data_IF_455456649536
#
_entry.id   IF_455456649536
#
_cell.length_a   1.000
_cell.length_b   1.000
_cell.length_c   1.000
_cell.angle_alpha   90.00
_cell.angle_beta   90.00
_cell.angle_gamma   90.00
#
_symmetry.space_group_name_H-M   'P 1'
#
loop_
_entity.id
_entity.type
_entity.pdbx_description
1 polymer ?
#
# COMPACT_ATOMS: atom_id res chain seq x y z
N UNK A 1 22.30 7.68 -28.79
CA UNK A 1 21.38 8.59 -28.23
C UNK A 1 21.74 8.99 -26.62
N UNK A 2 21.78 10.14 -26.08
CA UNK A 2 22.11 10.19 -24.24
C UNK A 2 20.94 9.74 -24.17
N UNK A 3 21.82 8.78 -22.72
CA UNK A 3 20.54 7.67 -21.54
C UNK A 3 20.33 8.40 -20.81
N UNK A 4 19.36 8.60 -19.97
CA UNK A 4 18.96 9.49 -18.64
C UNK A 4 20.09 9.74 -17.82
N UNK A 5 21.01 9.02 -17.68
CA UNK A 5 22.04 9.10 -16.58
C UNK A 5 22.83 10.46 -17.50
N UNK A 6 23.24 10.32 -18.37
CA UNK A 6 24.12 12.07 -18.96
C UNK A 6 22.92 13.07 -18.97
N UNK A 7 21.88 13.12 -19.49
CA UNK A 7 21.16 14.28 -19.35
C UNK A 7 21.10 15.03 -18.16
N UNK A 8 20.98 16.41 -18.22
CA UNK A 8 21.57 17.65 -17.72
C UNK A 8 19.97 18.15 -17.26
N UNK A 9 19.47 18.61 -15.97
CA UNK A 9 18.36 18.63 -15.67
C UNK A 9 18.45 19.86 -14.93
N UNK A 10 17.78 21.36 -15.30
CA UNK A 10 17.72 22.80 -15.03
C UNK A 10 16.97 22.85 -13.43
N UNK A 11 18.00 23.49 -13.02
CA UNK A 11 17.82 24.11 -11.74
C UNK A 11 16.50 24.92 -11.43
N UNK A 12 15.26 24.49 -10.19
CA UNK A 12 14.31 25.11 -9.57
C UNK A 12 14.38 26.76 -9.90
N UNK A 13 13.45 27.71 -10.15
CA UNK A 13 13.21 28.91 -9.89
C UNK A 13 12.80 29.53 -8.64
N UNK A 14 11.79 28.78 -7.80
CA UNK A 14 11.26 28.52 -6.85
C UNK A 14 11.88 27.90 -5.56
N UNK A 15 12.23 28.27 -4.16
CA UNK A 15 12.57 27.87 -2.95
C UNK A 15 11.86 26.68 -2.93
N UNK A 16 10.53 27.06 -2.51
CA UNK A 16 9.33 25.44 -2.18
C UNK A 16 9.88 24.35 -2.93
N UNK A 17 10.25 24.50 -4.73
CA UNK A 17 10.32 23.97 -5.33
C UNK A 17 11.86 23.17 -4.89
N UNK A 18 12.39 23.59 -5.04
CA UNK A 18 13.80 23.67 -4.63
C UNK A 18 14.10 22.70 -3.59
N UNK A 19 12.95 23.08 -2.39
CA UNK A 19 13.20 22.17 -0.96
C UNK A 19 12.39 20.66 -1.15
N UNK A 20 11.53 20.97 -2.12
CA UNK A 20 10.88 19.61 -2.33
C UNK A 20 11.25 18.66 -2.85
N UNK A 21 12.49 19.12 -4.58
CA UNK A 21 13.14 18.44 -4.79
C UNK A 21 14.26 17.74 -3.95
N UNK A 22 15.17 18.86 -2.84
CA UNK A 22 16.00 18.40 -1.94
C UNK A 22 15.17 17.12 -1.48
N UNK A 23 14.23 17.10 -0.54
CA UNK A 23 13.51 16.06 0.25
C UNK A 23 13.47 15.14 -0.79
N UNK A 24 12.91 14.97 -1.80
CA UNK A 24 12.96 13.56 -2.60
C UNK A 24 14.02 12.99 -2.62
N UNK A 25 14.75 13.67 -3.33
CA UNK A 25 16.67 13.37 -3.65
C UNK A 25 16.91 12.39 -2.33
N UNK A 26 16.85 13.20 -1.26
CA UNK A 26 17.13 12.62 0.13
C UNK A 26 16.75 11.49 0.43
N UNK A 27 15.24 11.07 0.30
CA UNK A 27 14.32 10.21 0.41
C UNK A 27 14.86 8.91 -0.24
N UNK A 28 15.24 9.28 -1.56
CA UNK A 28 15.71 8.45 -2.38
C UNK A 28 17.20 7.59 -1.80
N UNK A 29 17.84 8.89 -1.15
CA UNK A 29 19.25 8.44 -1.20
C UNK A 29 19.44 7.60 -0.08
N UNK A 30 18.64 7.77 1.17
CA UNK A 30 18.28 7.20 2.75
C UNK A 30 17.29 6.23 2.81
N UNK A 31 16.95 6.01 1.38
CA UNK A 31 15.23 4.91 2.00
C UNK A 31 14.53 5.25 2.95
N UNK A 32 14.35 7.14 3.15
CA UNK A 32 13.83 7.05 4.23
C UNK A 32 12.87 7.41 4.02
N UNK A 33 11.31 7.75 4.88
CA UNK A 33 10.07 8.33 4.82
C UNK A 33 9.97 9.92 5.74
N UNK A 34 11.21 9.94 6.72
CA UNK A 34 10.86 10.50 7.83
C UNK A 34 11.04 12.43 7.74
N UNK A 35 11.51 12.24 6.30
CA UNK A 35 12.01 13.61 6.21
C UNK A 35 10.42 14.87 5.86
N UNK A 36 11.01 15.68 6.52
CA UNK A 36 9.78 16.42 6.86
C UNK A 36 9.96 18.16 6.72
N UNK A 37 8.96 19.17 6.42
CA UNK A 37 9.78 20.07 5.79
C UNK A 37 9.77 21.43 7.24
N UNK A 38 10.77 21.98 7.55
CA UNK A 38 10.45 22.42 8.77
C UNK A 38 9.59 23.72 8.97
N UNK A 39 8.57 23.96 9.30
CA UNK A 39 8.10 25.19 9.25
C UNK A 39 7.76 26.18 8.31
N UNK A 40 6.99 27.05 8.22
CA UNK A 40 6.25 27.96 6.62
C UNK A 40 7.72 28.98 7.16
N UNK A 41 7.57 29.73 5.51
CA UNK A 41 8.32 31.09 5.07
C UNK A 41 7.94 31.92 6.51
N UNK A 42 8.93 32.57 6.95
CA UNK A 42 9.07 33.61 7.85
C UNK A 42 8.59 33.06 9.70
N UNK A 43 8.85 31.71 9.64
CA UNK A 43 9.23 31.20 11.05
C UNK A 43 10.43 31.75 11.56
N UNK A 44 11.10 31.12 12.52
CA UNK A 44 11.99 31.22 13.20
C UNK A 44 12.48 29.33 12.79
N UNK A 45 13.13 29.27 11.96
CA UNK A 45 13.72 27.76 11.35
C UNK A 45 15.21 27.60 11.77
N UNK A 46 15.64 28.07 12.35
CA UNK A 46 17.09 28.21 12.99
C UNK A 46 17.90 27.68 11.80
N UNK A 47 18.09 27.84 10.81
CA UNK A 47 18.56 27.25 9.47
C UNK A 47 18.91 25.91 9.29
N UNK A 48 17.50 25.44 9.49
CA UNK A 48 17.04 24.14 9.09
C UNK A 48 15.63 23.85 8.18
N UNK A 49 15.97 24.04 6.80
CA UNK A 49 14.70 23.96 5.87
C UNK A 49 13.51 22.49 6.02
N UNK A 50 14.61 21.63 6.57
CA UNK A 50 14.18 20.18 6.01
C UNK A 50 14.95 18.88 7.18
N UNK A 51 14.40 18.30 7.96
CA UNK A 51 14.48 17.62 9.23
C UNK A 51 14.09 16.28 9.09
N UNK A 52 14.55 15.49 10.01
CA UNK A 52 14.62 13.89 10.25
C UNK A 52 15.77 12.96 9.82
N UNK A 53 15.72 11.45 9.63
CA UNK A 53 16.26 10.51 10.17
C UNK A 53 17.39 9.61 8.41
N UNK A 54 18.57 9.74 8.66
CA UNK A 54 19.08 9.66 7.66
C UNK A 54 19.04 7.86 7.64
N UNK A 55 19.98 6.88 6.78
CA UNK A 55 19.89 5.96 6.91
C UNK A 55 20.20 4.91 7.93
N UNK A 56 21.04 5.38 8.49
CA UNK A 56 21.26 5.27 9.79
C UNK A 56 20.20 5.67 11.02
N UNK A 57 19.38 5.58 11.01
CA UNK A 57 18.33 6.37 11.87
C UNK A 57 18.70 7.89 12.99
N UNK A 58 19.66 8.49 12.12
CA UNK A 58 20.79 9.33 12.81
C UNK A 58 19.36 10.75 12.16
N UNK A 59 19.09 11.89 13.57
CA UNK A 59 18.70 13.22 13.14
C UNK A 59 19.66 13.96 12.53
N UNK A 60 19.17 14.09 11.38
CA UNK A 60 19.64 15.16 10.64
C UNK A 60 18.79 16.36 9.96
N UNK A 61 19.81 17.59 9.65
CA UNK A 61 18.98 18.85 9.15
C UNK A 61 19.37 19.30 8.34
N UNK A 62 18.59 19.68 6.97
CA UNK A 62 19.19 20.59 5.54
C UNK A 62 18.88 21.59 5.70
N UNK A 63 19.81 22.26 5.15
CA UNK A 63 19.95 24.08 4.75
C UNK A 63 19.89 23.84 3.08
N UNK A 64 18.73 24.45 2.53
CA UNK A 64 18.55 24.87 0.62
C UNK A 64 18.84 26.09 1.23
N UNK A 65 19.91 26.12 -0.07
CA UNK A 65 20.42 27.55 -0.74
C UNK A 65 19.87 27.67 -2.62
N UNK A 66 19.05 28.05 -2.78
CA UNK A 66 18.77 27.96 -4.17
C UNK A 66 19.54 29.68 -4.46
N UNK A 67 20.78 29.60 -5.25
CA UNK A 67 21.56 30.43 -5.61
C UNK A 67 21.87 30.49 -6.73
N UNK A 68 21.40 31.82 -7.41
CA UNK A 68 21.38 32.24 -8.86
C UNK A 68 23.38 33.36 -8.34
N UNK A 69 23.74 33.22 -7.22
CA UNK A 69 25.32 33.52 -6.91
C UNK A 69 25.96 32.63 -5.93
N UNK A 70 27.09 32.10 -6.26
CA UNK A 70 27.57 31.31 -5.70
C UNK A 70 27.75 31.22 -4.27
N UNK A 71 27.53 29.56 -3.69
CA UNK A 71 27.52 29.52 -2.25
C UNK A 71 29.44 29.85 -1.86
N UNK A 72 29.01 30.13 -0.41
CA UNK A 72 30.86 30.60 -0.40
C UNK A 72 31.09 29.91 1.53
N UNK A 73 32.14 30.07 2.05
CA UNK A 73 32.46 29.70 3.25
C UNK A 73 31.64 30.09 4.36
N UNK A 74 31.64 31.82 3.95
CA UNK A 74 30.88 32.74 4.54
C UNK A 74 29.25 32.20 5.45
N UNK A 75 28.70 32.19 4.08
CA UNK A 75 27.25 31.37 3.93
C UNK A 75 27.23 30.33 4.56
N UNK A 76 28.24 28.91 4.65
CA UNK A 76 28.13 28.05 4.99
C UNK A 76 28.25 28.07 7.10
N UNK A 77 28.98 28.83 7.08
CA UNK A 77 29.30 29.22 9.06
C UNK A 77 28.22 30.06 9.05
N UNK A 78 27.45 30.71 8.55
CA UNK A 78 26.16 31.47 9.18
C UNK A 78 25.47 30.50 9.31
N UNK A 79 24.84 29.32 8.54
CA UNK A 79 24.03 28.49 8.28
C UNK A 79 24.11 27.81 9.57
N UNK A 80 25.51 26.94 10.05
CA UNK A 80 25.93 26.09 10.63
C UNK A 80 25.57 27.07 12.33
N UNK A 81 25.87 28.18 12.24
CA UNK A 81 26.05 28.94 13.55
C UNK A 81 24.28 29.24 13.60
N UNK A 82 23.36 29.00 12.75
CA UNK A 82 21.82 28.96 12.83
C UNK A 82 21.36 27.48 13.39
N UNK A 83 22.30 26.78 12.69
CA UNK A 83 21.55 25.44 12.80
C UNK A 83 21.82 24.75 14.58
N UNK A 84 22.61 25.17 15.28
CA UNK A 84 23.26 25.08 16.33
C UNK A 84 21.84 25.44 17.86
N UNK A 85 20.86 25.80 17.36
CA UNK A 85 20.15 26.33 17.95
C UNK A 85 18.89 25.51 17.97
N UNK A 86 18.87 24.72 16.99
CA UNK A 86 17.90 23.75 16.78
C UNK A 86 17.79 22.54 17.75
N UNK A 87 16.85 22.26 17.85
CA UNK A 87 16.35 21.15 19.09
C UNK A 87 15.24 20.21 18.63
N UNK A 88 15.72 18.50 18.87
CA UNK A 88 16.87 18.31 19.53
C UNK A 88 17.82 18.55 18.75
N UNK A 89 18.88 17.92 19.18
CA UNK A 89 20.28 18.23 18.03
C UNK A 89 20.64 17.04 17.19
N UNK A 90 20.94 17.94 16.23
CA UNK A 90 20.83 17.15 14.91
C UNK A 90 22.59 16.06 14.52
N UNK A 91 22.52 15.16 14.01
CA UNK A 91 23.80 14.22 14.16
C UNK A 91 24.90 14.80 12.80
N UNK A 92 23.98 15.35 11.75
CA UNK A 92 24.68 15.93 11.11
C UNK A 92 23.59 17.41 10.27
N UNK A 93 24.50 18.46 9.25
CA UNK A 93 24.17 19.10 8.80
C UNK A 93 24.02 19.33 7.14
N UNK A 94 23.37 18.78 6.46
CA UNK A 94 23.83 19.54 5.02
C UNK A 94 23.53 20.52 4.43
N UNK A 95 24.13 21.19 3.81
CA UNK A 95 23.68 22.60 3.31
C UNK A 95 23.65 22.22 1.94
N UNK A 96 22.51 21.84 1.15
CA UNK A 96 21.91 21.51 -0.35
C UNK A 96 21.72 23.02 -1.12
N UNK A 97 22.76 23.16 -2.22
CA UNK A 97 22.68 24.10 -3.55
C UNK A 97 22.38 23.83 -4.70
N UNK A 98 21.74 24.48 -5.35
CA UNK A 98 21.91 24.65 -6.98
C UNK A 98 23.07 24.99 -7.40
N UNK A 99 24.24 25.50 -6.66
CA UNK A 99 25.32 25.53 -7.43
C UNK A 99 26.08 24.25 -7.84
N UNK A 100 26.88 24.81 -8.99
CA UNK A 100 27.59 23.55 -9.39
C UNK A 100 28.62 23.23 -8.59
N UNK A 101 29.34 21.65 -8.34
CA UNK A 101 30.07 21.53 -7.48
C UNK A 101 31.46 22.56 -7.74
N UNK A 102 32.01 22.67 -6.54
CA UNK A 102 33.39 22.90 -5.88
C UNK A 102 34.13 22.56 -5.36
N UNK A 103 35.39 22.22 -6.11
CA UNK A 103 36.33 21.42 -5.48
C UNK A 103 36.65 21.76 -3.84
N UNK A 104 36.77 23.11 -4.57
CA UNK A 104 37.77 24.35 -2.47
C UNK A 104 36.61 23.79 -1.70
N UNK A 105 35.18 24.12 -1.86
CA UNK A 105 34.45 24.07 -1.14
C UNK A 105 34.12 23.00 -0.46
N UNK A 106 34.39 21.44 -1.51
CA UNK A 106 33.99 20.57 -0.94
C UNK A 106 35.32 20.37 0.11
N UNK A 107 36.35 20.78 -0.04
CA UNK A 107 37.76 20.26 0.50
C UNK A 107 37.51 21.25 1.59
N UNK A 108 36.98 22.42 2.15
CA UNK A 108 36.73 23.25 3.25
C UNK A 108 35.72 22.67 3.76
N UNK A 109 34.61 21.98 3.18
CA UNK A 109 33.57 21.65 4.12
C UNK A 109 33.75 20.33 4.88
N UNK A 110 34.61 19.46 4.03
CA UNK A 110 35.32 17.98 4.33
C UNK A 110 36.36 18.32 5.86
N UNK A 111 36.97 19.46 5.74
CA UNK A 111 38.15 19.63 7.12
C UNK A 111 37.27 20.22 8.32
N UNK A 112 36.13 21.09 7.69
CA UNK A 112 35.44 21.64 9.02
C UNK A 112 34.68 20.19 9.50
N UNK A 113 33.79 19.83 8.62
CA UNK A 113 32.93 18.21 9.35
C UNK A 113 34.17 17.48 10.51
N UNK A 114 34.98 17.73 10.03
CA UNK A 114 36.07 16.49 10.91
C UNK A 114 36.16 17.26 12.19
N UNK A 115 36.94 18.56 11.86
CA UNK A 115 37.05 19.38 13.29
C UNK A 115 35.85 19.45 13.84
N UNK A 116 34.62 19.78 13.48
CA UNK A 116 32.98 20.08 14.35
C UNK A 116 32.96 18.50 14.91
N UNK A 117 33.45 17.54 14.37
CA UNK A 117 32.95 16.10 14.89
C UNK A 117 33.83 15.79 15.67
N UNK A 118 35.37 16.68 15.69
CA UNK A 118 36.31 16.47 16.91
C UNK A 118 36.07 16.93 17.84
N UNK A 119 35.54 18.08 18.09
CA UNK A 119 34.43 18.88 19.25
C UNK A 119 33.69 18.38 19.34
N UNK A 120 33.15 17.34 19.31
CA UNK A 120 31.76 16.55 19.68
C UNK A 120 30.43 17.78 18.76
N UNK A 121 30.36 18.47 18.25
CA UNK A 121 29.77 19.13 17.68
C UNK A 121 29.12 18.33 16.26
N UNK A 122 28.30 18.70 15.66
CA UNK A 122 27.06 17.92 14.49
C UNK A 122 28.28 17.90 12.99
N UNK A 123 28.36 17.16 12.24
CA UNK A 123 29.09 16.54 11.19
C UNK A 123 28.65 17.88 10.32
N UNK A 124 29.07 18.55 8.89
CA UNK A 124 28.66 19.38 8.11
C UNK A 124 28.98 18.23 6.53
N UNK A 125 27.75 18.36 6.02
CA UNK A 125 28.06 17.54 4.10
C UNK A 125 27.76 19.55 3.31
N UNK A 126 27.97 19.23 2.25
CA UNK A 126 27.66 20.22 1.06
C UNK A 126 27.18 19.10 -0.16
N UNK A 127 25.73 19.24 -0.86
CA UNK A 127 24.81 18.63 -2.03
C UNK A 127 24.23 19.59 -2.91
N UNK A 128 25.91 19.32 -4.03
CA UNK A 128 25.51 20.31 -5.52
C UNK A 128 24.49 19.92 -6.35
N UNK A 129 23.75 20.40 -6.95
CA UNK A 129 22.90 20.39 -7.94
C UNK A 129 23.05 18.94 -8.86
N UNK A 130 24.35 18.25 -9.35
CA UNK A 130 24.99 17.66 -9.73
C UNK A 130 24.46 16.28 -8.69
N UNK A 131 24.87 16.68 -7.63
CA UNK A 131 24.44 15.12 -6.79
C UNK A 131 23.10 15.05 -6.44
N UNK A 132 22.19 15.95 -6.12
CA UNK A 132 20.88 16.41 -5.83
C UNK A 132 20.04 15.60 -6.66
N UNK A 133 20.66 15.85 -8.08
CA UNK A 133 19.76 15.11 -9.39
C UNK A 133 20.29 13.23 -9.57
N UNK A 134 21.52 13.68 -9.62
CA UNK A 134 21.74 11.80 -9.34
C UNK A 134 20.94 11.47 -8.54
N UNK A 135 20.87 11.36 -7.48
CA UNK A 135 19.66 10.92 -6.32
C UNK A 135 18.40 10.58 -6.78
N UNK A 136 17.82 12.17 -7.53
CA UNK A 136 16.27 12.08 -7.69
C UNK A 136 16.24 11.08 -9.19
N UNK A 137 17.64 10.92 -9.68
CA UNK A 137 17.57 9.93 -11.03
C UNK A 137 17.38 8.55 -10.76
N UNK A 138 17.30 8.43 -9.26
CA UNK A 138 16.82 6.98 -8.65
C UNK A 138 15.67 6.27 -9.18
N UNK A 139 14.58 7.05 -9.34
CA UNK A 139 13.60 6.74 -9.52
C UNK A 139 12.64 7.55 -10.24
N UNK A 140 12.30 7.17 -11.42
CA UNK A 140 12.13 8.03 -12.97
C UNK A 140 10.59 8.62 -12.63
N UNK A 141 10.17 7.97 -11.92
CA UNK A 141 8.65 8.71 -11.32
C UNK A 141 8.83 10.12 -10.98
N UNK A 142 9.74 10.10 -9.44
CA UNK A 142 9.81 11.07 -8.64
C UNK A 142 10.66 12.35 -10.02
N UNK A 143 11.52 11.82 -10.96
CA UNK A 143 11.96 12.69 -11.50
C UNK A 143 11.06 13.20 -13.04
N UNK A 144 10.32 12.35 -13.20
CA UNK A 144 9.09 12.61 -13.42
C UNK A 144 8.56 13.85 -13.45
N UNK A 145 7.81 13.65 -11.96
CA UNK A 145 7.08 14.62 -11.06
C UNK A 145 7.74 16.19 -10.87
N UNK A 146 8.90 16.20 -11.27
CA UNK A 146 9.52 17.38 -11.10
C UNK A 146 9.84 18.00 -12.28
N UNK A 147 10.17 16.82 -13.29
CA UNK A 147 10.97 17.20 -14.96
C UNK A 147 9.86 16.86 -15.91
N UNK A 148 8.37 17.32 -15.96
CA UNK A 148 7.42 16.53 -16.84
C UNK A 148 8.03 16.76 -18.37
N UNK A 149 8.56 18.01 -18.31
CA UNK A 149 9.07 18.07 -20.26
C UNK A 149 10.32 17.63 -20.60
N UNK A 150 11.00 17.04 -19.70
CA UNK A 150 12.05 16.16 -20.21
C UNK A 150 11.64 14.50 -21.01
N UNK A 151 10.38 14.28 -20.14
CA UNK A 151 9.54 12.75 -21.07
C UNK A 151 8.61 13.74 -22.02
N UNK A 152 9.02 13.70 -23.34
CA UNK A 152 8.25 13.78 -24.42
C UNK A 152 7.21 12.93 -24.27
N UNK A 153 6.21 13.19 -24.49
CA UNK A 153 4.52 12.39 -24.75
C UNK A 153 4.76 11.30 -25.82
N UNK A 154 5.88 10.07 -25.64
CA UNK A 154 5.20 9.18 -26.54
C UNK A 154 4.21 8.52 -26.13
N UNK A 155 3.07 8.76 -26.94
CA UNK A 155 2.16 8.68 -26.92
C UNK A 155 1.30 8.55 -25.52
N UNK A 156 -0.23 9.79 -25.57
CA UNK A 156 -0.87 10.15 -24.96
C UNK A 156 -1.37 9.25 -23.32
N UNK A 157 -0.59 9.16 -22.43
CA UNK A 157 -1.04 8.79 -21.05
C UNK A 157 -1.84 9.73 -20.77
N UNK A 158 -3.40 9.44 -21.05
CA UNK A 158 -4.73 10.42 -20.07
C UNK A 158 -4.01 9.96 -18.84
N UNK A 159 -4.31 10.74 -17.94
CA UNK A 159 -4.21 11.33 -16.28
C UNK A 159 -4.29 9.59 -16.19
N UNK A 160 -2.82 9.31 -15.91
CA UNK A 160 -2.22 7.84 -15.93
C UNK A 160 -3.79 7.13 -15.72
N UNK A 161 -4.34 6.54 -16.47
CA UNK A 161 -5.79 5.57 -16.03
C UNK A 161 -5.81 4.98 -14.85
N UNK A 162 -6.07 5.17 -13.93
CA UNK A 162 -6.12 4.09 -12.88
C UNK A 162 -7.01 3.00 -13.56
N UNK A 163 -6.17 1.66 -13.36
CA UNK A 163 -7.39 0.75 -14.27
C UNK A 163 -7.82 0.08 -13.52
N UNK A 164 -9.17 1.06 -13.18
CA UNK A 164 -9.95 0.92 -11.54
C UNK A 164 -10.37 -0.85 -12.02
N UNK A 165 -10.76 -1.15 -13.43
CA UNK A 165 -11.34 -2.52 -13.79
C UNK A 165 -9.88 -3.59 -13.59
N UNK A 166 -8.77 -3.20 -13.72
CA UNK A 166 -7.33 -4.00 -13.71
C UNK A 166 -7.16 -4.61 -12.06
N UNK A 167 -7.54 -3.17 -10.96
CA UNK A 167 -7.26 -3.37 -9.82
C UNK A 167 -8.46 -3.90 -9.07
N UNK A 168 -9.51 -4.22 -9.27
CA UNK A 168 -10.61 -4.72 -9.05
C UNK A 168 -10.98 -6.32 -9.58
N UNK A 169 -9.94 -6.45 -10.50
CA UNK A 169 -9.90 -7.98 -11.31
C UNK A 169 -8.64 -8.35 -10.04
N UNK A 170 -7.92 -7.65 -9.79
CA UNK A 170 -6.75 -7.77 -9.05
C UNK A 170 -7.45 -8.31 -7.77
N UNK A 171 -7.70 -7.58 -7.02
CA UNK A 171 -8.30 -7.53 -5.90
C UNK A 171 -9.14 -8.86 -5.45
N UNK A 172 -10.41 -8.54 -7.09
CA UNK A 172 -11.58 -9.83 -6.54
C UNK A 172 -10.48 -11.19 -7.01
N UNK A 173 -9.73 -11.54 -7.58
CA UNK A 173 -9.16 -12.78 -8.26
C UNK A 173 -8.21 -13.12 -6.69
N UNK A 174 -7.65 -11.96 -5.89
CA UNK A 174 -7.15 -12.49 -4.46
C UNK A 174 -7.93 -12.49 -3.51
N UNK A 175 -9.45 -12.31 -3.38
CA UNK A 175 -10.36 -13.02 -2.58
C UNK A 175 -10.74 -14.74 -3.12
N UNK A 176 -11.09 -14.86 -4.53
CA UNK A 176 -11.48 -15.67 -5.36
C UNK A 176 -10.55 -16.86 -5.54
N UNK A 177 -8.73 -17.07 -5.14
CA UNK A 177 -7.96 -17.32 -4.51
C UNK A 177 -7.94 -18.08 -3.33
N UNK A 178 -9.20 -17.80 -2.46
CA UNK A 178 -9.43 -18.86 -0.76
C UNK A 178 -10.87 -19.40 -0.91
N UNK A 179 -11.42 -19.28 -2.02
CA UNK A 179 -13.19 -19.32 -1.92
C UNK A 179 -12.92 -20.24 -3.03
N UNK A 180 -12.76 -21.62 -3.14
CA UNK A 180 -13.67 -22.56 -3.80
C UNK A 180 -15.05 -22.57 -4.24
N UNK A 181 -15.19 -21.56 -5.29
CA UNK A 181 -16.81 -21.14 -6.18
C UNK A 181 -17.15 -22.20 -7.25
N UNK A 182 -16.40 -23.66 -7.16
CA UNK A 182 -17.07 -24.40 -7.83
C UNK A 182 -17.25 -25.55 -7.22
N UNK A 183 -16.96 -25.50 -5.74
CA UNK A 183 -17.65 -26.44 -4.74
C UNK A 183 -18.71 -25.84 -4.09
N UNK A 184 -19.45 -24.51 -3.90
CA UNK A 184 -20.09 -24.10 -3.05
C UNK A 184 -21.56 -24.96 -3.51
N UNK A 185 -22.31 -24.88 -4.84
CA UNK A 185 -23.00 -25.77 -5.18
C UNK A 185 -22.98 -27.20 -4.40
N UNK A 186 -21.99 -27.88 -4.62
CA UNK A 186 -22.02 -28.93 -4.09
C UNK A 186 -22.48 -29.50 -2.41
N UNK A 187 -21.99 -28.13 -1.72
CA UNK A 187 -21.20 -28.08 -0.24
C UNK A 187 -22.69 -28.01 0.15
N UNK A 188 -23.55 -26.79 -0.57
CA UNK A 188 -24.76 -27.01 0.12
C UNK A 188 -25.94 -27.81 -0.56
N UNK A 189 -26.01 -28.43 -1.79
CA UNK A 189 -26.58 -28.87 -2.37
C UNK A 189 -28.07 -29.57 -1.48
N UNK A 190 -27.44 -30.32 -0.56
CA UNK A 190 -28.49 -30.74 0.58
C UNK A 190 -29.03 -30.06 1.86
N UNK A 191 -28.35 -28.69 1.49
CA UNK A 191 -28.79 -27.74 2.58
C UNK A 191 -30.49 -27.62 2.80
N UNK A 192 -30.79 -27.54 4.33
CA UNK A 192 -30.53 -26.96 5.33
C UNK A 192 -30.47 -28.43 5.97
N UNK A 193 -30.81 -29.65 5.15
CA UNK A 193 -30.50 -31.05 6.12
C UNK A 193 -29.32 -31.05 6.29
N UNK A 194 -28.44 -31.53 4.82
CA UNK A 194 -27.01 -32.14 5.11
C UNK A 194 -25.92 -30.98 5.01
N UNK A 195 -24.72 -30.21 5.25
CA UNK A 195 -24.35 -29.08 4.69
C UNK A 195 -22.59 -29.38 5.16
N UNK A 196 -21.57 -29.39 3.67
CA UNK A 196 -20.11 -29.44 4.49
C UNK A 196 -19.82 -28.55 5.36
N UNK A 197 -19.02 -28.98 6.21
CA UNK A 197 -18.54 -28.54 6.85
C UNK A 197 -17.53 -27.46 7.02
N UNK A 198 -16.53 -27.60 5.99
CA UNK A 198 -15.82 -26.76 5.24
C UNK A 198 -16.92 -25.06 5.09
N UNK A 199 -17.80 -25.28 4.83
CA UNK A 199 -18.77 -24.26 4.04
C UNK A 199 -19.20 -23.28 5.28
N UNK A 200 -19.67 -23.80 6.76
CA UNK A 200 -19.90 -23.30 7.75
C UNK A 200 -18.34 -22.42 8.50
N UNK A 201 -17.71 -23.09 8.08
CA UNK A 201 -15.92 -22.55 8.77
C UNK A 201 -15.40 -22.19 7.85
N UNK A 202 -16.03 -21.62 6.71
CA UNK A 202 -15.14 -20.70 6.04
C UNK A 202 -15.15 -18.86 6.13
N UNK A 203 -16.30 -18.67 7.40
CA UNK A 203 -16.17 -17.01 7.62
C UNK A 203 -14.74 -16.82 7.94
N UNK A 204 -13.77 -17.20 8.69
CA UNK A 204 -12.55 -16.61 9.22
C UNK A 204 -11.85 -16.13 7.97
N UNK A 205 -11.73 -16.74 7.13
CA UNK A 205 -10.68 -16.51 5.93
C UNK A 205 -11.21 -15.54 5.13
N UNK A 206 -12.67 -15.20 4.78
CA UNK A 206 -13.38 -14.32 4.07
C UNK A 206 -13.48 -12.82 4.63
N UNK A 207 -13.76 -13.49 5.40
CA UNK A 207 -14.00 -12.13 6.62
C UNK A 207 -12.71 -11.06 6.46
N UNK A 208 -11.46 -12.20 7.13
CA UNK A 208 -10.21 -11.51 7.22
C UNK A 208 -9.75 -10.84 6.27
N UNK A 209 -9.65 -11.52 5.14
CA UNK A 209 -9.63 -10.17 3.85
C UNK A 209 -10.77 -9.40 3.13
N UNK A 210 -12.08 -9.10 3.70
CA UNK A 210 -13.01 -8.29 3.68
C UNK A 210 -12.72 -7.13 4.79
N UNK A 211 -12.18 -7.72 6.10
CA UNK A 211 -12.02 -6.58 6.65
C UNK A 211 -10.58 -5.54 6.98
N UNK A 212 -10.21 -6.01 5.65
CA UNK A 212 -8.50 -5.66 4.98
C UNK A 212 -8.93 -4.49 4.63
N UNK A 213 -8.30 -3.21 5.40
CA UNK A 213 -8.44 -1.62 4.76
C UNK A 213 -7.58 -1.58 3.08
N UNK A 214 -6.80 -2.80 2.80
CA UNK A 214 -6.37 -2.85 1.93
C UNK A 214 -7.33 -3.89 0.56
N UNK A 215 -8.72 -3.84 1.11
CA UNK A 215 -9.62 -4.44 -0.03
C UNK A 215 -10.47 -4.04 -0.33
N UNK A 216 -10.56 -3.17 -1.99
CA UNK A 216 -11.34 -2.28 -2.24
C UNK A 216 -11.82 -2.39 -3.41
N UNK A 217 -12.94 -2.62 -3.94
CA UNK A 217 -13.32 -2.72 -5.14
C UNK A 217 -14.94 -1.03 -5.75
N UNK A 218 -13.54 -0.56 -6.30
CA UNK A 218 -14.15 0.49 -6.89
C UNK A 218 -15.25 0.21 -8.19
N UNK A 219 -15.93 -0.68 -9.06
CA UNK A 219 -16.97 -1.08 -9.97
C UNK A 219 -17.92 -0.65 -8.30
N UNK A 220 -18.82 -0.05 -8.45
CA UNK A 220 -20.14 -0.11 -7.22
C UNK A 220 -21.00 -1.22 -7.65
N UNK A 221 -21.53 -1.85 -8.49
CA UNK A 221 -21.96 -2.73 -8.72
C UNK A 221 -21.35 -4.07 -8.57
N UNK A 222 -20.02 -4.39 -9.05
CA UNK A 222 -19.57 -5.20 -8.73
C UNK A 222 -19.39 -5.80 -7.26
N UNK A 223 -19.32 -4.52 -6.93
CA UNK A 223 -19.00 -4.28 -4.99
C UNK A 223 -20.71 -4.64 -4.58
N UNK A 224 -21.55 -4.51 -4.92
CA UNK A 224 -22.39 -4.68 -4.10
C UNK A 224 -22.98 -6.07 -4.09
N UNK A 225 -22.72 -6.57 -5.44
CA UNK A 225 -23.16 -8.15 -5.67
C UNK A 225 -22.04 -9.24 -4.77
N UNK A 226 -20.80 -8.81 -4.88
CA UNK A 226 -20.42 -9.36 -4.27
C UNK A 226 -20.55 -9.21 -2.18
N UNK A 227 -20.61 -7.82 -1.91
CA UNK A 227 -21.36 -7.82 -0.16
C UNK A 227 -22.36 -8.35 -0.61
N UNK A 228 -23.39 -8.63 -1.19
CA UNK A 228 -24.43 -9.15 -0.84
C UNK A 228 -24.08 -10.41 -0.70
N UNK A 229 -23.58 -11.97 -1.84
CA UNK A 229 -23.22 -13.03 -1.37
C UNK A 229 -22.29 -12.74 -0.38
N UNK A 230 -21.06 -12.35 -0.16
CA UNK A 230 -20.50 -12.48 1.33
C UNK A 230 -21.42 -12.22 2.28
N UNK A 231 -22.30 -11.74 2.91
CA UNK A 231 -23.06 -10.74 3.70
C UNK A 231 -24.02 -12.03 4.43
N UNK A 232 -24.74 -12.72 2.83
CA UNK A 232 -25.95 -13.51 2.84
C UNK A 232 -24.73 -14.82 3.57
N UNK A 233 -23.68 -14.76 3.08
CA UNK A 233 -23.20 -16.37 3.56
C UNK A 233 -22.95 -16.26 4.78
N UNK A 234 -22.20 -15.02 5.42
CA UNK A 234 -21.99 -14.80 6.96
C UNK A 234 -23.38 -14.86 7.37
N UNK A 235 -24.76 -14.57 7.21
CA UNK A 235 -25.79 -14.60 7.85
C UNK A 235 -26.21 -16.26 8.08
N UNK A 236 -26.07 -16.91 7.17
CA UNK A 236 -26.34 -18.45 7.09
C UNK A 236 -25.03 -18.52 8.39
N UNK A 237 -23.75 -18.97 7.98
CA UNK A 237 -22.84 -19.09 9.07
C UNK A 237 -23.39 -18.51 10.33
N UNK A 238 -23.88 -17.24 11.03
CA UNK A 238 -24.14 -16.99 12.07
C UNK A 238 -25.63 -17.92 12.63
N UNK A 239 -26.40 -17.93 11.66
CA UNK A 239 -27.62 -18.76 11.90
C UNK A 239 -27.28 -20.61 12.26
N UNK A 240 -26.41 -20.84 11.45
CA UNK A 240 -26.08 -22.26 11.74
C UNK A 240 -24.91 -23.35 12.21
N UNK A 241 -23.85 -22.34 12.41
CA UNK A 241 -22.91 -22.92 13.13
C UNK A 241 -22.65 -23.75 14.17
N UNK A 242 -23.70 -23.45 15.19
CA UNK A 242 -23.43 -24.25 15.71
C UNK A 242 -24.77 -24.80 16.46
N UNK A 243 -25.59 -25.22 15.18
CA UNK A 243 -27.03 -25.85 14.51
C UNK A 243 -27.32 -27.26 14.59
N UNK A 244 -25.64 -27.47 13.91
CA UNK A 244 -25.92 -29.22 13.43
C UNK A 244 -24.57 -30.04 14.48
N UNK A 245 -24.83 -30.72 14.35
CA UNK A 245 -24.31 -31.92 14.35
C UNK A 245 -23.12 -33.01 13.28
N UNK A 246 -21.79 -33.04 13.81
CA UNK A 246 -21.05 -33.74 12.98
C UNK A 246 -21.16 -35.27 12.81
N UNK A 247 -21.44 -35.44 11.53
CA UNK A 247 -21.95 -37.03 11.01
C UNK A 247 -20.56 -37.85 10.69
N UNK A 248 -20.22 -38.93 11.76
CA UNK A 248 -18.67 -39.80 11.39
C UNK A 248 -18.16 -39.22 10.86
N UNK A 249 -16.93 -39.87 9.67
CA UNK A 249 -15.86 -39.57 9.19
C UNK A 249 -15.84 -38.87 7.49
N UNK A 250 -17.51 -38.34 7.85
CA UNK A 250 -17.33 -37.42 6.59
C UNK A 250 -17.50 -35.64 7.15
N UNK A 251 -16.77 -35.13 6.47
CA UNK A 251 -17.34 -34.21 6.12
C UNK A 251 -18.31 -33.43 6.22
N UNK A 252 -19.31 -33.74 6.67
CA UNK A 252 -20.82 -33.26 6.59
C UNK A 252 -21.54 -32.94 8.24
N UNK A 253 -22.43 -32.20 8.01
CA UNK A 253 -23.04 -31.50 9.14
C UNK A 253 -24.09 -32.01 8.53
N UNK A 254 -25.33 -32.56 10.11
CA UNK A 254 -26.46 -33.23 10.06
C UNK A 254 -27.55 -32.21 10.77
N UNK A 255 -28.74 -31.22 10.40
CA UNK A 255 -29.49 -31.05 11.18
C UNK A 255 -30.63 -31.83 12.24
N UNK A 256 -30.26 -31.65 13.53
CA UNK A 256 -30.94 -32.62 14.56
C UNK A 256 -32.59 -32.43 14.09
N UNK A 257 -32.46 -34.05 13.18
CA UNK A 257 -34.30 -34.60 12.80
C UNK A 257 -34.35 -35.97 12.87
N UNK A 258 -34.24 -36.51 14.54
CA UNK A 258 -34.49 -37.93 14.88
C UNK A 258 -35.56 -38.48 13.70
N UNK A 259 -35.57 -39.08 12.91
CA UNK A 259 -36.82 -40.24 12.21
C UNK A 259 -37.30 -39.06 11.48
N UNK A 260 -36.45 -37.81 10.84
CA UNK A 260 -37.24 -36.78 9.55
C UNK A 260 -38.21 -35.98 10.48
N UNK A 261 -38.01 -36.19 11.82
CA UNK A 261 -38.99 -34.93 12.74
C UNK A 261 -38.46 -33.73 13.74
N UNK A 262 -38.82 -32.84 13.52
CA UNK A 262 -37.77 -31.56 14.47
C UNK A 262 -38.50 -31.85 15.79
N UNK A 263 -37.73 -31.74 16.93
CA UNK A 263 -37.48 -31.97 18.23
C UNK A 263 -38.88 -31.22 19.30
N UNK A 264 -38.81 -29.72 18.97
CA UNK A 264 -39.37 -28.61 18.89
C UNK A 264 -40.38 -27.29 18.00
N UNK A 265 -40.85 -26.45 18.28
CA UNK A 265 -41.35 -25.62 17.50
C UNK A 265 -40.27 -24.81 17.15
N UNK A 266 -39.08 -24.61 17.96
CA UNK A 266 -38.20 -24.10 17.73
C UNK A 266 -37.12 -24.31 16.57
N UNK A 267 -37.24 -25.91 16.70
CA UNK A 267 -35.80 -26.13 15.55
C UNK A 267 -37.15 -26.20 14.14
N UNK A 268 -38.21 -26.62 14.31
CA UNK A 268 -39.01 -26.38 12.76
C UNK A 268 -38.95 -25.17 12.35
N UNK A 269 -38.87 -23.55 13.10
CA UNK A 269 -39.02 -22.36 12.75
C UNK A 269 -37.41 -22.52 12.43
N UNK A 270 -36.33 -22.42 12.68
CA UNK A 270 -34.64 -22.78 12.76
C UNK A 270 -34.35 -23.25 11.49
N UNK A 271 -35.02 -24.32 11.18
CA UNK A 271 -34.95 -25.24 10.01
C UNK A 271 -35.93 -24.28 8.74
N UNK A 272 -36.55 -23.78 8.93
CA UNK A 272 -37.70 -23.11 7.79
C UNK A 272 -36.61 -21.63 7.62
N UNK A 273 -35.98 -20.87 8.63
CA UNK A 273 -35.66 -19.73 8.47
C UNK A 273 -34.35 -20.60 7.78
N UNK A 274 -33.64 -21.49 7.52
CA UNK A 274 -32.47 -21.50 7.35
C UNK A 274 -32.55 -22.03 5.65
N UNK A 275 -33.60 -22.53 5.61
CA UNK A 275 -34.22 -22.94 4.15
C UNK A 275 -34.11 -22.19 3.61
N UNK A 276 -34.29 -20.62 3.55
CA UNK A 276 -35.38 -19.01 2.89
C UNK A 276 -33.69 -18.86 2.39
N UNK A 277 -32.80 -19.19 3.87
CA UNK A 277 -31.64 -17.99 3.63
C UNK A 277 -31.04 -19.08 2.95
N UNK A 278 -31.01 -20.11 2.56
CA UNK A 278 -30.02 -21.24 1.29
C UNK A 278 -30.21 -21.13 0.02
N UNK A 279 -31.81 -21.07 0.17
CA UNK A 279 -32.62 -20.05 -1.23
C UNK A 279 -31.91 -18.98 -1.76
N UNK A 280 -32.30 -17.82 -1.11
CA UNK A 280 -31.68 -16.73 -1.18
C UNK A 280 -30.40 -16.21 -1.37
N UNK A 281 -29.00 -17.04 -0.90
CA UNK A 281 -28.00 -17.60 -1.01
C UNK A 281 -27.18 -17.78 -2.66
N UNK A 282 -28.09 -19.11 -2.70
CA UNK A 282 -27.97 -19.97 -3.88
C UNK A 282 -28.66 -18.75 -5.45
N UNK A 283 -29.29 -17.97 -5.16
CA UNK A 283 -30.18 -16.85 -5.78
C UNK A 283 -28.58 -16.05 -5.97
N UNK A 284 -28.52 -15.25 -4.92
CA UNK A 284 -27.29 -14.26 -4.89
C UNK A 284 -25.74 -14.91 -5.47
N UNK A 285 -25.71 -15.91 -5.15
CA UNK A 285 -24.30 -16.31 -5.89
C UNK A 285 -24.54 -16.99 -6.98
N UNK A 286 -25.73 -17.57 -7.69
CA UNK A 286 -25.96 -17.43 -9.51
C UNK A 286 -26.12 -16.30 -9.78
N UNK A 287 -26.29 -15.11 -9.64
CA UNK A 287 -26.66 -13.92 -9.86
C UNK A 287 -24.81 -12.99 -10.22
N UNK A 288 -24.40 -13.63 -9.00
CA UNK A 288 -22.73 -13.07 -9.06
C UNK A 288 -21.89 -13.76 -9.76
N UNK A 289 -21.53 -14.94 -9.97
CA UNK A 289 -20.94 -15.91 -10.64
C UNK A 289 -21.23 -15.34 -12.30
N UNK A 290 -22.40 -15.29 -12.68
CA UNK A 290 -23.13 -14.89 -14.38
C UNK A 290 -22.63 -13.49 -14.33
N UNK A 291 -22.56 -12.76 -13.26
CA UNK A 291 -22.24 -11.25 -13.47
C UNK A 291 -20.66 -11.64 -13.61
N UNK A 292 -19.75 -12.47 -12.91
CA UNK A 292 -18.37 -11.82 -13.23
C UNK A 292 -18.02 -12.94 -14.73
N UNK A 293 -18.75 -13.73 -15.00
CA UNK A 293 -18.59 -14.53 -16.07
C UNK A 293 -19.28 -13.59 -17.50
N UNK A 294 -20.29 -12.79 -17.64
CA UNK A 294 -20.34 -11.83 -18.54
C UNK A 294 -19.86 -10.67 -18.26
N UNK A 295 -19.24 -10.33 -17.14
CA UNK A 295 -19.19 -8.75 -16.82
C UNK A 295 -17.26 -8.54 -16.89
N UNK A 296 -16.70 -9.56 -16.79
CA UNK A 296 -15.36 -9.77 -15.85
C UNK A 296 -14.91 -10.92 -16.53
N UNK A 297 -14.49 -11.24 -17.89
CA UNK A 297 -14.17 -12.62 -18.66
C UNK A 297 -13.05 -12.89 -18.20
N UNK A 298 -11.43 -11.51 -18.01
CA UNK A 298 -10.67 -11.73 -17.05
C UNK A 298 -10.46 -12.55 -16.16
N UNK A 299 -11.55 -13.13 -15.66
CA UNK A 299 -11.51 -14.01 -14.40
C UNK A 299 -12.69 -14.98 -14.84
N UNK A 300 -10.43 -16.30 -14.53
CA UNK A 300 -10.94 -17.42 -14.55
C UNK A 300 -12.08 -17.85 -13.54
N UNK A 301 -12.96 -18.20 -12.96
CA UNK A 301 -13.34 -18.91 -11.85
C UNK A 301 -13.33 -20.34 -11.48
N UNK A 302 -12.77 -21.00 -12.57
CA UNK A 302 -12.46 -22.40 -12.23
C UNK A 302 -10.75 -22.34 -12.30
N UNK A 303 -10.29 -21.42 -12.55
CA UNK A 303 -8.39 -21.54 -12.22
C UNK A 303 -8.60 -21.00 -10.36
N UNK A 304 -9.52 -19.90 -10.73
CA UNK A 304 -9.33 -19.20 -9.16
C UNK A 304 -9.58 -20.54 -8.04
N UNK A 305 -10.43 -21.44 -8.52
CA UNK A 305 -10.94 -22.51 -7.58
C UNK A 305 -10.43 -23.77 -7.57
N UNK A 306 -9.04 -23.81 -8.60
CA UNK A 306 -8.44 -24.57 -8.56
C UNK A 306 -7.23 -24.47 -7.69
N UNK A 307 -7.17 -22.65 -7.22
CA UNK A 307 -6.15 -22.13 -6.44
C UNK A 307 -6.61 -22.39 -5.36
N UNK A 308 -7.61 -21.87 -4.92
CA UNK A 308 -8.43 -22.00 -3.91
C UNK A 308 -8.37 -23.44 -3.43
N UNK A 309 -8.50 -24.92 -3.85
CA UNK A 309 -8.55 -26.14 -3.21
C UNK A 309 -7.03 -26.27 -3.11
N UNK A 310 -5.71 -26.10 -4.08
CA UNK A 310 -4.48 -25.70 -3.68
C UNK A 310 -4.04 -25.23 -2.17
N UNK A 311 -4.50 -23.88 -2.12
CA UNK A 311 -4.34 -23.12 -1.11
C UNK A 311 -4.71 -24.23 -0.09
N UNK A 312 -6.33 -24.72 0.11
CA UNK A 312 -7.07 -25.55 1.00
C UNK A 312 -6.18 -26.80 1.62
N UNK A 313 -5.55 -27.22 0.50
CA UNK A 313 -4.93 -28.59 0.67
C UNK A 313 -3.48 -28.42 1.38
N UNK A 314 -3.07 -27.23 1.28
CA UNK A 314 -1.83 -26.91 2.21
C UNK A 314 -1.66 -26.69 3.50
N UNK A 315 -3.05 -26.16 3.85
CA UNK A 315 -3.14 -25.92 5.42
C UNK A 315 -3.58 -26.87 6.06
N UNK A 316 -4.31 -27.77 5.63
CA UNK A 316 -5.37 -28.57 5.75
C UNK A 316 -4.50 -29.95 6.52
N UNK A 317 -3.13 -30.00 6.16
CA UNK A 317 -2.27 -30.99 6.58
C UNK A 317 -1.89 -30.54 7.93
N UNK A 318 -2.70 -30.37 9.22
CA UNK A 318 -2.19 -30.37 10.47
C UNK A 318 -3.35 -30.91 11.68
#
# INVERSE_FOLDING_TARGET
>A
MPTLESMNFPEPSGWEEFESIVKSSLELRWRTSDLTMHGRQGQKQDGIDIYGTDDLARLVGIQCKLTTNSINESIINEEIHKAEGFQPTIFALYIATTSPTDVKLQQYVRMLSVTRAQEGKFSVGILFWMDIIKDLKRDVNTLKYYYPQFFPETEQTQPVSLDLRARDIETLKGLLEYIDVERINYAIEMAPKYVDADFLCESDTFNAIRENPCFYIHDEVLRLKLNSWLDKWYEIICAGRFTYNYHGNSNRLIFPMPMDRFRSQDESNLYDKLLVLYQEFRTIFCNFTEFIIQKYPEINLKETSIRARQWNAQFRID
#
